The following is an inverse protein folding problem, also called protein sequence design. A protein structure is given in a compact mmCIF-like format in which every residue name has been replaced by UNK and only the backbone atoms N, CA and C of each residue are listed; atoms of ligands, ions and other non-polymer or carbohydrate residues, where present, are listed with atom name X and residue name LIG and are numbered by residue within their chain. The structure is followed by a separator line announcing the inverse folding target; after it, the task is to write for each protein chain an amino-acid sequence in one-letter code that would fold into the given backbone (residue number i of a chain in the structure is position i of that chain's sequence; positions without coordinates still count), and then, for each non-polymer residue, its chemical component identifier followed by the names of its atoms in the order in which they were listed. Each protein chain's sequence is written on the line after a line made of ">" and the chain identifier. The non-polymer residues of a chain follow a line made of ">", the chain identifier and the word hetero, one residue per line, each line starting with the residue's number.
data_IF_503867878775
#
_entry.id   IF_503867878775
#
_cell.length_a   1.000
_cell.length_b   1.000
_cell.length_c   1.000
_cell.angle_alpha   90.00
_cell.angle_beta   90.00
_cell.angle_gamma   90.00
#
_symmetry.space_group_name_H-M   'P 1'
#
loop_
_entity.id
_entity.type
_entity.pdbx_description
1 polymer ?
#
# COMPACT_ATOMS: atom_id res chain seq x y z
N UNK A 1 12.32 31.74 -14.61
CA UNK A 1 12.09 31.81 -13.31
C UNK A 1 12.95 31.25 -13.11
N UNK A 2 14.04 31.62 -11.72
CA UNK A 2 15.08 30.97 -10.74
C UNK A 2 14.06 30.21 -9.97
N UNK A 3 13.52 28.64 -10.18
CA UNK A 3 13.31 28.07 -8.95
C UNK A 3 14.39 28.09 -7.83
N UNK A 4 13.97 28.57 -6.59
CA UNK A 4 14.79 28.87 -5.68
C UNK A 4 15.15 27.24 -4.87
N UNK A 5 15.66 26.51 -5.22
CA UNK A 5 16.10 25.06 -4.53
C UNK A 5 15.67 25.48 -3.22
N UNK A 6 14.53 25.10 -2.69
CA UNK A 6 14.37 24.64 -0.99
C UNK A 6 15.55 23.54 -0.42
N UNK A 7 16.57 24.06 -0.06
CA UNK A 7 17.17 23.20 0.96
C UNK A 7 16.72 22.67 2.44
N UNK A 8 16.71 21.20 1.56
CA UNK A 8 15.80 20.27 2.73
C UNK A 8 16.83 20.29 4.10
N UNK A 9 15.92 19.40 5.39
CA UNK A 9 16.79 19.44 6.19
C UNK A 9 17.76 18.49 5.94
N UNK A 10 18.76 18.01 6.83
CA UNK A 10 19.75 16.67 7.06
C UNK A 10 18.56 15.53 6.75
N UNK A 11 18.16 15.29 8.08
CA UNK A 11 17.24 14.18 8.36
C UNK A 11 16.04 14.30 7.10
N UNK A 12 15.79 15.03 6.90
CA UNK A 12 14.96 14.82 5.58
C UNK A 12 15.11 14.01 4.68
N UNK A 13 16.86 14.85 3.81
CA UNK A 13 17.60 14.52 3.18
C UNK A 13 17.87 13.09 3.03
N UNK A 14 18.71 12.58 4.53
CA UNK A 14 18.79 11.11 4.68
C UNK A 14 17.86 10.20 4.38
N UNK A 15 16.90 10.86 5.04
CA UNK A 15 15.42 9.81 4.71
C UNK A 15 14.90 9.79 3.31
N UNK A 16 14.84 10.77 2.63
CA UNK A 16 14.66 10.76 1.10
C UNK A 16 15.69 9.42 0.26
N UNK A 17 17.08 9.85 0.82
CA UNK A 17 18.05 8.64 0.03
C UNK A 17 17.89 7.34 0.78
N UNK A 18 17.57 7.29 2.01
CA UNK A 18 16.91 5.65 2.21
C UNK A 18 15.96 5.37 1.46
N UNK A 19 14.94 5.85 1.37
CA UNK A 19 13.44 5.75 1.14
C UNK A 19 13.96 5.17 -0.62
N UNK A 20 14.43 6.21 -1.55
CA UNK A 20 14.66 6.27 -2.73
C UNK A 20 15.07 5.01 -2.96
N UNK A 21 16.56 4.39 -2.10
CA UNK A 21 17.35 2.93 -2.42
C UNK A 21 16.36 2.08 -2.15
N UNK A 22 15.64 1.45 -0.96
CA UNK A 22 14.56 1.17 -0.78
C UNK A 22 13.50 0.55 -1.82
N UNK A 23 12.98 1.85 -2.23
CA UNK A 23 12.07 1.93 -3.21
C UNK A 23 12.69 0.87 -4.79
N UNK A 24 13.79 1.29 -5.22
CA UNK A 24 14.64 0.72 -6.13
C UNK A 24 14.27 -0.66 -6.17
N UNK A 25 15.14 -1.17 -4.51
CA UNK A 25 14.83 -2.16 -4.10
C UNK A 25 13.95 -3.11 -4.70
N UNK A 26 12.27 -2.22 -4.07
CA UNK A 26 10.72 -3.05 -3.72
C UNK A 26 10.59 -2.94 -5.79
N UNK A 27 10.93 -2.52 -6.62
CA UNK A 27 10.58 -2.33 -7.87
C UNK A 27 11.46 -3.40 -8.72
N UNK A 28 12.84 -3.62 -8.20
CA UNK A 28 13.10 -5.07 -8.92
C UNK A 28 12.68 -5.85 -8.01
N UNK A 29 11.83 -6.22 -6.94
CA UNK A 29 11.83 -7.66 -6.62
C UNK A 29 10.17 -7.53 -7.23
N UNK A 30 9.21 -6.75 -7.33
CA UNK A 30 8.22 -6.48 -7.95
C UNK A 30 8.06 -7.16 -9.10
N UNK A 31 9.05 -6.73 -9.70
CA UNK A 31 9.21 -6.84 -11.47
C UNK A 31 9.86 -8.37 -11.51
N UNK A 32 10.66 -9.09 -10.27
CA UNK A 32 10.91 -10.32 -10.70
C UNK A 32 10.37 -11.25 -10.54
N UNK A 33 8.93 -10.77 -9.52
CA UNK A 33 7.87 -11.80 -9.04
C UNK A 33 6.98 -11.28 -10.15
N UNK A 34 6.98 -11.07 -11.05
CA UNK A 34 5.52 -10.74 -12.18
C UNK A 34 4.18 -9.43 -11.41
N UNK A 35 4.82 -9.15 -10.27
CA UNK A 35 3.88 -8.63 -9.40
C UNK A 35 3.28 -7.43 -10.24
N UNK A 36 4.55 -6.49 -10.70
CA UNK A 36 4.47 -5.42 -11.79
C UNK A 36 4.09 -5.62 -13.39
N UNK A 37 2.88 -4.97 -13.62
CA UNK A 37 2.69 -5.41 -14.56
C UNK A 37 3.51 -4.83 -16.15
N UNK A 38 2.87 -5.35 -17.48
CA UNK A 38 3.75 -4.53 -18.20
C UNK A 38 3.46 -2.86 -18.77
N UNK A 39 2.59 -2.51 -17.64
CA UNK A 39 2.59 -1.02 -17.92
C UNK A 39 3.50 -0.40 -16.77
N UNK A 40 4.19 -0.69 -15.74
CA UNK A 40 4.90 -0.33 -14.66
C UNK A 40 4.08 0.29 -13.93
N UNK A 41 2.58 0.39 -13.79
CA UNK A 41 1.79 1.24 -12.94
C UNK A 41 2.13 0.73 -11.15
N UNK A 42 3.19 1.56 -10.57
CA UNK A 42 3.61 1.65 -8.73
C UNK A 42 3.86 3.13 -8.73
N UNK A 43 3.31 3.05 -7.37
CA UNK A 43 3.88 4.39 -6.82
C UNK A 43 4.25 4.35 -5.26
N UNK A 44 5.03 3.84 -4.60
CA UNK A 44 4.95 4.08 -3.30
C UNK A 44 4.80 5.91 -2.70
N UNK A 45 4.41 6.29 -1.80
CA UNK A 45 4.36 7.47 -0.85
C UNK A 45 4.68 7.40 0.28
N UNK A 46 5.81 7.45 0.51
CA UNK A 46 6.37 7.25 2.00
C UNK A 46 6.57 8.80 2.82
N UNK A 47 5.86 8.61 4.32
CA UNK A 47 6.14 9.55 4.81
C UNK A 47 7.05 9.54 6.00
N UNK A 48 7.90 10.88 5.84
CA UNK A 48 8.95 11.25 6.26
C UNK A 48 8.67 11.57 7.98
N UNK A 49 9.27 10.43 8.72
CA UNK A 49 9.06 10.60 10.51
C UNK A 49 8.98 12.13 11.40
N UNK A 50 7.91 12.07 11.87
CA UNK A 50 7.51 13.48 12.40
C UNK A 50 7.93 15.21 11.98
N UNK A 51 6.90 14.66 10.71
CA UNK A 51 6.78 15.94 9.83
C UNK A 51 5.29 15.94 8.89
N UNK A 52 4.95 17.11 8.68
CA UNK A 52 4.34 17.00 6.93
C UNK A 52 4.67 16.81 5.93
N UNK A 53 5.76 16.07 5.58
CA UNK A 53 6.44 15.69 4.12
C UNK A 53 5.86 14.32 4.35
N UNK A 54 5.97 14.24 2.70
CA UNK A 54 5.99 12.29 2.23
C UNK A 54 7.09 12.52 0.79
N UNK A 55 7.45 11.50 0.56
CA UNK A 55 8.24 11.42 -0.72
C UNK A 55 7.31 10.34 -1.68
N UNK A 56 6.90 10.95 -2.42
CA UNK A 56 6.71 10.15 -3.41
C UNK A 56 7.72 9.56 -4.96
N UNK A 57 7.36 7.94 -4.58
CA UNK A 57 8.25 7.52 -5.66
C UNK A 57 7.97 6.55 -6.24
N UNK A 58 7.68 6.73 -8.06
CA UNK A 58 7.82 6.19 -9.44
C UNK A 58 8.51 5.37 -9.60
N UNK A 59 7.71 3.77 -10.03
CA UNK A 59 8.66 2.82 -10.99
C UNK A 59 8.41 3.98 -12.44
N UNK A 60 10.11 3.53 -13.02
CA UNK A 60 9.67 4.64 -14.28
C UNK A 60 8.97 3.89 -15.32
N UNK A 61 9.05 2.36 -15.21
CA UNK A 61 7.80 1.83 -16.27
C UNK A 61 8.95 1.42 -17.18
N UNK A 62 8.51 0.41 -17.88
CA UNK A 62 9.29 -0.22 -19.34
C UNK A 62 9.65 0.51 -20.36
N UNK A 63 9.22 1.70 -20.63
CA UNK A 63 9.62 2.68 -21.73
C UNK A 63 10.49 3.24 -21.60
N UNK A 64 10.79 3.65 -19.99
CA UNK A 64 12.03 4.61 -20.20
C UNK A 64 13.16 4.16 -20.46
N UNK A 65 13.85 5.30 -21.21
CA UNK A 65 15.08 4.68 -21.24
C UNK A 65 16.23 4.87 -19.94
N UNK A 66 15.94 5.80 -19.05
CA UNK A 66 16.39 5.53 -17.42
C UNK A 66 15.50 5.05 -16.52
N UNK A 67 15.90 4.48 -16.11
CA UNK A 67 15.07 3.84 -14.55
C UNK A 67 15.25 4.15 -14.00
N UNK A 68 16.47 4.89 -13.54
CA UNK A 68 16.40 6.31 -12.44
C UNK A 68 15.26 6.07 -11.45
N UNK A 69 14.94 5.43 -10.14
CA UNK A 69 13.92 6.18 -9.63
C UNK A 69 14.15 7.69 -8.95
N UNK A 70 13.35 8.72 -9.30
CA UNK A 70 13.34 10.23 -9.03
C UNK A 70 12.38 10.41 -8.12
N UNK A 71 12.97 10.78 -7.55
CA UNK A 71 12.04 10.80 -5.52
C UNK A 71 11.21 11.90 -5.85
N UNK A 72 9.77 12.41 -5.21
CA UNK A 72 9.49 13.74 -5.53
C UNK A 72 8.75 14.13 -4.22
N UNK A 73 9.74 14.96 -3.31
CA UNK A 73 9.60 15.38 -1.90
C UNK A 73 8.29 16.45 -2.00
N UNK A 74 7.19 16.43 -1.13
CA UNK A 74 6.37 16.97 -1.15
C UNK A 74 5.64 17.27 0.52
N UNK A 75 5.24 18.78 0.93
CA UNK A 75 4.37 18.84 1.98
C UNK A 75 2.99 18.07 1.98
N UNK A 76 2.49 18.01 2.70
CA UNK A 76 0.86 17.50 2.81
C UNK A 76 0.41 18.88 2.29
N UNK A 77 0.61 19.72 2.70
CA UNK A 77 -0.18 21.23 1.52
C UNK A 77 -0.01 21.15 0.33
N UNK A 78 0.83 20.27 -0.57
CA UNK A 78 0.78 20.23 -2.03
C UNK A 78 2.31 21.25 -2.29
N UNK A 79 2.99 21.55 -1.29
CA UNK A 79 4.19 22.19 -1.82
C UNK A 79 5.19 21.24 -2.50
N UNK A 80 5.72 21.14 -3.71
CA UNK A 80 6.92 20.62 -3.86
C UNK A 80 8.21 21.19 -3.33
N UNK A 81 8.55 20.62 -2.95
CA UNK A 81 10.19 20.88 -1.94
C UNK A 81 11.43 20.23 -2.64
N UNK A 82 11.37 19.15 -3.20
CA UNK A 82 12.28 18.78 -4.07
C UNK A 82 12.14 17.57 -5.57
N UNK A 83 12.46 17.46 -6.34
CA UNK A 83 11.96 16.24 -7.69
C UNK A 83 11.39 16.86 -8.31
N UNK A 84 11.43 16.58 -9.89
CA UNK A 84 10.33 16.97 -10.80
C UNK A 84 9.27 16.38 -11.10
N UNK A 85 8.26 16.61 -10.62
CA UNK A 85 6.63 16.06 -10.64
C UNK A 85 5.95 16.88 -9.85
N UNK A 86 4.47 16.31 -9.86
CA UNK A 86 3.74 16.54 -8.98
C UNK A 86 3.22 16.15 -7.56
N UNK A 87 2.65 16.53 -6.82
CA UNK A 87 2.70 16.63 -5.41
C UNK A 87 1.01 15.83 -5.36
N UNK A 88 0.29 15.26 -6.47
CA UNK A 88 -0.49 14.76 -6.31
C UNK A 88 -0.73 13.61 -5.59
N UNK A 89 0.18 12.58 -5.39
CA UNK A 89 0.47 11.11 -5.17
C UNK A 89 0.15 11.88 -2.91
N UNK A 90 0.95 12.43 -2.89
CA UNK A 90 1.32 12.94 -1.61
C UNK A 90 -0.08 13.78 -1.30
N UNK A 91 -0.28 14.80 -1.53
CA UNK A 91 -1.48 15.05 -1.22
C UNK A 91 -2.93 14.20 -1.30
N UNK A 92 -2.96 13.33 -2.05
CA UNK A 92 -3.75 12.38 -2.33
C UNK A 92 -3.92 11.25 -0.64
N UNK A 93 -2.97 11.45 -0.17
CA UNK A 93 -2.80 10.72 1.39
C UNK A 93 -2.48 11.12 2.26
N UNK A 94 -2.40 12.54 2.10
CA UNK A 94 -2.04 13.56 3.44
C UNK A 94 -3.09 14.01 4.44
N UNK A 95 -4.41 13.14 4.22
CA UNK A 95 -5.56 13.36 5.09
C UNK A 95 -5.51 11.71 6.07
N UNK A 96 -4.95 11.17 5.46
CA UNK A 96 -4.66 9.19 6.13
C UNK A 96 -3.63 9.60 6.85
N UNK A 97 -2.26 10.12 6.37
CA UNK A 97 -0.97 10.11 7.80
C UNK A 97 -1.33 11.12 8.46
N UNK A 98 -2.24 12.46 8.46
CA UNK A 98 -2.57 13.25 9.88
C UNK A 98 -3.71 12.31 10.42
N UNK A 99 -4.10 11.77 10.20
CA UNK A 99 -5.70 11.31 11.00
C UNK A 99 -4.89 9.81 12.13
N UNK A 100 -4.21 8.98 10.79
CA UNK A 100 -3.37 7.79 11.39
C UNK A 100 -1.72 7.55 11.70
N UNK A 101 -1.27 8.37 12.57
CA UNK A 101 0.25 8.55 12.64
C UNK A 101 0.89 7.18 12.56
N UNK A 102 0.13 6.06 12.82
CA UNK A 102 1.18 4.58 12.57
C UNK A 102 1.13 4.34 11.07
N UNK A 103 0.36 4.85 10.50
CA UNK A 103 0.57 5.14 8.79
C UNK A 103 1.67 5.67 8.29
N UNK A 104 2.98 4.88 7.81
CA UNK A 104 4.12 5.10 7.30
C UNK A 104 4.24 5.26 5.69
N UNK A 105 3.32 4.69 5.43
CA UNK A 105 3.59 4.06 3.50
C UNK A 105 2.04 3.79 2.87
N UNK A 106 1.98 4.75 1.82
CA UNK A 106 0.78 3.62 0.96
C UNK A 106 1.48 3.46 -0.62
N UNK A 107 1.12 2.17 -1.27
CA UNK A 107 1.18 2.09 -2.48
C UNK A 107 0.18 1.94 -3.47
N UNK A 108 0.03 2.51 -4.60
CA UNK A 108 -0.98 2.20 -5.51
C UNK A 108 -0.01 1.33 -6.31
N UNK A 109 -0.57 0.00 -6.81
CA UNK A 109 -0.17 -0.70 -7.93
C UNK A 109 -1.27 -1.42 -8.92
N UNK A 110 -0.79 -1.42 -9.97
CA UNK A 110 -1.46 -2.52 -10.93
C UNK A 110 -1.14 -3.66 -10.93
N UNK A 111 -1.50 -4.51 -10.54
CA UNK A 111 -0.83 -6.08 -10.93
C UNK A 111 -1.83 -7.20 -10.88
N UNK A 112 -1.46 -8.09 -11.41
CA UNK A 112 -2.05 -9.07 -12.33
C UNK A 112 -3.61 -9.56 -11.57
N UNK A 113 -3.44 -10.38 -10.15
CA UNK A 113 -4.43 -10.78 -9.40
C UNK A 113 -4.85 -9.90 -8.68
N UNK A 114 -4.55 -8.54 -8.17
CA UNK A 114 -4.84 -7.49 -7.24
C UNK A 114 -5.79 -6.83 -8.56
N UNK A 115 -5.17 -6.61 -9.28
CA UNK A 115 -6.07 -6.00 -10.74
C UNK A 115 -7.26 -6.44 -11.50
N UNK A 116 -7.16 -8.10 -11.18
CA UNK A 116 -8.38 -9.02 -12.10
C UNK A 116 -9.43 -8.84 -10.54
N UNK A 117 -9.14 -8.74 -9.61
CA UNK A 117 -9.97 -8.66 -8.22
C UNK A 117 -10.19 -7.21 -8.50
N UNK A 118 -9.99 -5.90 -8.83
CA UNK A 118 -10.40 -4.92 -8.81
C UNK A 118 -11.82 -4.86 -9.96
N UNK A 119 -11.35 -5.47 -11.21
CA UNK A 119 -12.53 -5.36 -12.31
C UNK A 119 -13.64 -6.21 -11.56
N UNK A 120 -14.03 -6.83 -10.15
CA UNK A 120 -15.30 -7.48 -10.15
C UNK A 120 -16.03 -6.82 -8.69
N UNK A 121 -15.98 -5.61 -8.75
CA UNK A 121 -16.26 -4.76 -7.67
C UNK A 121 -16.20 -5.42 -6.37
N UNK A 122 -16.10 -6.67 -6.33
CA UNK A 122 -16.35 -7.58 -4.84
C UNK A 122 -15.70 -7.35 -3.55
N UNK A 123 -16.13 -7.79 -2.60
CA UNK A 123 -15.24 -7.41 -1.65
C UNK A 123 -14.45 -8.94 -1.36
N UNK A 124 -12.77 -8.60 -1.26
CA UNK A 124 -12.06 -9.75 -1.50
C UNK A 124 -11.93 -9.88 0.24
N UNK A 125 -11.90 -11.85 0.31
CA UNK A 125 -12.25 -11.81 1.90
C UNK A 125 -10.35 -12.13 2.12
N UNK A 126 -9.72 -11.93 3.14
CA UNK A 126 -8.42 -12.13 3.19
C UNK A 126 -8.55 -13.47 3.93
N UNK A 127 -8.15 -15.09 3.27
CA UNK A 127 -7.46 -16.02 3.88
C UNK A 127 -6.71 -16.54 3.25
N UNK A 128 -5.50 -16.03 3.19
CA UNK A 128 -4.54 -16.69 2.64
C UNK A 128 -3.73 -16.21 3.88
N UNK A 129 -2.92 -17.32 4.49
CA UNK A 129 -2.90 -17.70 6.00
C UNK A 129 -1.49 -16.44 6.16
N UNK A 130 -0.54 -16.38 5.17
CA UNK A 130 0.63 -15.22 5.16
C UNK A 130 0.03 -13.69 5.27
N UNK A 131 -1.19 -13.56 5.18
CA UNK A 131 -1.83 -12.50 5.06
C UNK A 131 -2.33 -12.37 6.25
N UNK A 132 -3.23 -13.73 6.26
CA UNK A 132 -3.99 -13.01 7.82
C UNK A 132 -3.30 -12.83 8.99
N UNK A 133 -1.96 -13.55 9.32
CA UNK A 133 -0.85 -13.47 10.06
C UNK A 133 -0.70 -11.68 10.45
N UNK A 134 -0.59 -11.08 9.47
CA UNK A 134 -0.44 -10.04 9.66
C UNK A 134 -1.44 -8.88 9.98
N UNK A 135 -2.57 -9.17 9.75
CA UNK A 135 -3.36 -8.15 9.83
C UNK A 135 -4.88 -8.82 11.27
N UNK A 136 -5.71 -7.95 11.44
CA UNK A 136 -6.78 -8.51 12.38
C UNK A 136 -7.94 -8.49 11.17
N UNK A 137 -7.99 -7.34 10.26
CA UNK A 137 -9.00 -7.75 8.95
C UNK A 137 -9.26 -8.72 8.20
N UNK A 138 -10.20 -8.53 8.06
CA UNK A 138 -10.55 -10.30 7.35
C UNK A 138 -10.84 -9.94 5.62
N UNK A 139 -11.34 -8.52 5.47
CA UNK A 139 -11.25 -8.45 3.85
C UNK A 139 -10.84 -6.95 3.72
N UNK A 140 -11.06 -6.85 2.27
CA UNK A 140 -10.32 -5.44 1.48
C UNK A 140 -11.65 -5.17 0.54
N UNK A 141 -12.09 -3.99 0.79
CA UNK A 141 -13.27 -3.42 0.57
C UNK A 141 -13.04 -2.73 -1.03
N UNK A 142 -13.72 -2.68 -1.88
CA UNK A 142 -13.72 -2.38 -3.11
C UNK A 142 -14.38 -0.49 -3.23
N UNK A 143 -13.43 0.34 -3.60
CA UNK A 143 -13.30 1.55 -3.80
C UNK A 143 -14.35 2.24 -5.37
N UNK A 144 -15.58 1.78 -5.44
CA UNK A 144 -16.49 1.75 -6.89
C UNK A 144 -16.45 3.36 -7.10
N UNK A 145 -16.89 4.18 -5.95
CA UNK A 145 -17.26 5.28 -6.21
C UNK A 145 -15.85 6.36 -6.31
N UNK A 146 -15.53 6.30 -8.07
CA UNK A 146 -14.28 6.91 -8.56
C UNK A 146 -14.01 8.68 -8.08
N UNK A 147 -15.18 9.07 -7.81
CA UNK A 147 -15.53 10.83 -7.37
C UNK A 147 -15.13 10.98 -6.10
N UNK A 148 -15.07 9.87 -5.02
CA UNK A 148 -14.37 9.92 -3.96
C UNK A 148 -12.65 9.73 -4.23
N UNK A 149 -12.02 10.84 -3.11
CA UNK A 149 -10.58 10.38 -3.65
C UNK A 149 -9.98 8.90 -3.39
N UNK A 150 -9.63 8.63 -3.45
CA UNK A 150 -8.76 7.67 -2.15
C UNK A 150 -8.34 7.48 -0.92
N UNK A 151 -7.64 8.44 -0.69
CA UNK A 151 -7.77 9.17 0.49
C UNK A 151 -8.77 9.14 1.58
N UNK A 152 -9.43 9.08 1.20
CA UNK A 152 -10.77 10.19 1.56
C UNK A 152 -12.15 8.83 1.91
N UNK A 153 -12.00 7.84 1.12
CA UNK A 153 -12.33 6.07 1.22
C UNK A 153 -11.59 5.56 1.95
N UNK A 154 -10.03 5.78 1.87
CA UNK A 154 -9.05 5.07 3.18
C UNK A 154 -9.54 5.14 4.77
N UNK A 155 -9.73 6.10 4.89
CA UNK A 155 -10.00 7.04 5.94
C UNK A 155 -11.63 6.73 6.42
N UNK A 156 -12.60 6.63 5.53
CA UNK A 156 -13.93 5.89 6.15
C UNK A 156 -13.93 4.69 6.51
N UNK A 157 -13.38 3.95 5.70
CA UNK A 157 -13.12 2.41 5.85
C UNK A 157 -11.92 2.26 7.28
N UNK A 158 -11.10 3.04 7.63
CA UNK A 158 -10.30 2.88 8.92
C UNK A 158 -10.92 3.39 9.91
N UNK A 159 -12.16 4.16 9.93
CA UNK A 159 -12.88 4.09 11.19
C UNK A 159 -13.75 2.71 11.43
N UNK A 160 -13.97 1.99 10.21
CA UNK A 160 -14.75 0.48 10.34
C UNK A 160 -13.97 -0.88 10.51
N UNK A 161 -13.11 -0.18 9.89
CA UNK A 161 -11.44 -1.57 10.39
C UNK A 161 -10.38 -0.96 10.46
N UNK A 162 -9.73 -0.68 11.45
CA UNK A 162 -8.78 0.27 12.12
C UNK A 162 -7.21 -0.83 11.60
N UNK A 163 -7.31 -2.15 11.44
CA UNK A 163 -6.92 -3.01 10.64
C UNK A 163 -6.68 -3.24 9.24
N UNK A 164 -7.36 -2.26 8.60
CA UNK A 164 -7.63 -2.31 6.66
C UNK A 164 -5.90 -2.14 6.60
N UNK A 165 -5.76 -2.74 5.54
CA UNK A 165 -4.58 -3.24 4.77
C UNK A 165 -4.63 -2.52 3.36
N UNK A 166 -5.62 -2.74 2.75
CA UNK A 166 -5.47 -2.29 1.41
C UNK A 166 -7.54 -1.74 1.02
N UNK A 167 -7.22 -1.37 -0.01
CA UNK A 167 -8.47 -1.35 -1.32
C UNK A 167 -8.71 -1.35 -2.27
N UNK A 168 -9.40 -1.48 -2.62
CA UNK A 168 -9.73 -1.75 -4.26
C UNK A 168 -9.87 -1.12 -4.93
N UNK A 169 -9.39 -0.30 -5.95
CA UNK A 169 -10.10 0.62 -7.11
C UNK A 169 -10.72 0.10 -8.25
N UNK A 170 -11.72 0.30 -8.17
CA UNK A 170 -12.31 -0.70 -9.32
C UNK A 170 -12.51 -0.20 -10.57
N UNK A 171 -11.80 -0.97 -11.32
CA UNK A 171 -11.15 -1.43 -12.94
C UNK A 171 -9.84 -0.72 -12.85
N UNK A 172 -9.23 -0.64 -11.59
CA UNK A 172 -8.16 -0.37 -11.38
C UNK A 172 -7.15 -0.99 -10.62
N UNK A 173 -6.04 -0.73 -9.59
CA UNK A 173 -5.75 -1.62 -9.40
C UNK A 173 -5.72 -1.72 -7.64
N UNK A 174 -4.70 -1.60 -6.42
CA UNK A 174 -5.07 -1.51 -5.44
C UNK A 174 -4.09 -0.86 -4.70
N UNK A 175 -4.38 -0.01 -3.25
CA UNK A 175 -3.72 0.53 -2.39
C UNK A 175 -3.76 -0.05 -1.61
N UNK A 176 -2.09 -0.34 -1.10
CA UNK A 176 -2.03 -0.94 0.03
C UNK A 176 -1.70 0.08 1.10
N UNK A 177 -1.80 -0.27 2.18
CA UNK A 177 -1.34 -0.03 3.81
C UNK A 177 -0.64 -0.19 4.11
N UNK A 178 1.18 0.58 4.59
CA UNK A 178 1.94 0.19 5.55
C UNK A 178 2.09 0.83 6.29
N UNK A 179 3.00 0.26 7.35
CA UNK A 179 2.83 0.73 9.03
C UNK A 179 4.06 0.32 9.45
N UNK A 180 5.12 -0.43 8.92
CA UNK A 180 6.37 -0.61 9.15
C UNK A 180 7.72 0.60 7.62
N UNK A 181 7.12 0.91 6.80
CA UNK A 181 8.09 1.06 6.14
C UNK A 181 8.10 0.56 4.76
N UNK A 182 8.30 0.99 3.42
CA UNK A 182 8.36 0.85 2.39
C UNK A 182 8.68 -0.77 1.85
N UNK A 183 9.79 -0.99 2.08
CA UNK A 183 10.35 -2.71 2.30
C UNK A 183 8.87 -3.02 2.61
N UNK A 184 8.65 -3.37 3.89
CA UNK A 184 7.54 -4.70 4.80
C UNK A 184 6.45 -3.84 3.66
N UNK A 185 6.00 -2.86 3.09
CA UNK A 185 5.14 -2.44 2.44
C UNK A 185 4.76 -3.25 0.87
N UNK A 186 5.95 -3.56 0.40
CA UNK A 186 6.84 -3.97 -1.20
C UNK A 186 6.24 -5.53 -0.37
N UNK A 187 6.84 -6.13 0.62
CA UNK A 187 6.60 -7.75 1.19
C UNK A 187 5.15 -7.65 1.12
N UNK A 188 4.61 -6.76 1.81
CA UNK A 188 2.86 -7.12 1.93
C UNK A 188 2.36 -7.13 0.52
N UNK A 189 2.39 -6.04 -0.44
CA UNK A 189 2.05 -6.51 -1.85
C UNK A 189 2.26 -7.78 -2.64
N UNK A 190 3.76 -8.40 -2.28
CA UNK A 190 3.70 -9.50 -2.68
C UNK A 190 2.37 -10.35 -2.28
N UNK A 191 2.82 -10.64 -1.36
CA UNK A 191 1.66 -11.41 -0.09
C UNK A 191 0.05 -11.27 -0.82
N UNK A 192 -0.51 -10.34 -0.76
CA UNK A 192 -1.38 -10.01 -1.15
C UNK A 192 -1.74 -10.26 -2.35
N UNK A 193 -1.24 -9.86 -3.32
CA UNK A 193 -1.00 -10.57 -5.25
C UNK A 193 -0.91 -11.99 -5.15
N UNK A 194 -0.21 -13.05 -4.20
CA UNK A 194 -0.32 -14.42 -4.01
C UNK A 194 -1.74 -14.76 -3.25
N UNK A 195 -2.07 -14.26 -2.41
CA UNK A 195 -3.36 -14.55 -1.80
C UNK A 195 -4.46 -14.28 -2.57
N UNK A 196 -4.59 -13.07 -3.12
CA UNK A 196 -5.82 -12.93 -4.91
C UNK A 196 -5.24 -13.70 -5.91
N UNK A 197 -4.11 -14.56 -6.27
CA UNK A 197 -4.29 -15.49 -7.33
C UNK A 197 -4.82 -16.90 -6.86
N UNK A 198 -4.08 -17.21 -5.50
CA UNK A 198 -5.04 -18.70 -4.83
C UNK A 198 -6.14 -18.37 -4.31
N UNK A 199 -6.89 -17.37 -4.18
CA UNK A 199 -8.31 -16.50 -4.03
C UNK A 199 -8.99 -16.97 -5.29
N UNK A 200 -8.70 -16.51 -6.72
CA UNK A 200 -9.02 -16.55 -7.54
C UNK A 200 -9.17 -18.11 -8.65
N UNK A 201 -7.64 -18.87 -8.23
CA UNK A 201 -8.40 -20.32 -8.58
C UNK A 201 -9.21 -20.91 -7.39
N UNK A 202 -9.37 -20.68 -5.86
CA UNK A 202 -10.08 -21.22 -5.16
C UNK A 202 -11.68 -20.88 -6.00
N UNK A 203 -12.15 -20.15 -6.25
CA UNK A 203 -13.60 -19.89 -6.82
C UNK A 203 -13.96 -20.21 -7.97
N UNK A 204 -12.34 -21.04 -8.72
CA UNK A 204 -13.11 -22.29 -9.64
C UNK A 204 -13.24 -23.09 -9.37
N UNK A 205 -12.99 -23.78 -7.87
CA UNK A 205 -13.11 -25.09 -7.52
C UNK A 205 -14.32 -24.88 -6.66
N UNK A 206 -14.68 -23.84 -6.48
CA UNK A 206 -16.19 -24.08 -5.49
C UNK A 206 -16.35 -23.33 -4.87
N UNK A 207 -15.45 -22.09 -4.23
CA UNK A 207 -14.76 -20.92 -3.51
C UNK A 207 -13.76 -21.49 -2.06
N UNK A 208 -13.20 -20.91 -1.63
CA UNK A 208 -12.80 -20.91 -0.58
C UNK A 208 -13.34 -20.54 1.16
N UNK A 209 -12.29 -21.27 1.96
CA UNK A 209 -13.40 -21.84 3.12
C UNK A 209 -12.22 -20.56 4.09
N UNK A 210 -12.53 -20.12 5.19
CA UNK A 210 -11.98 -19.13 6.18
C UNK A 210 -11.30 -20.20 7.38
N UNK A 211 -10.71 -20.11 8.22
CA UNK A 211 -10.35 -20.49 9.13
C UNK A 211 -10.86 -20.47 10.47
N UNK A 212 -11.18 -21.64 10.98
CA UNK A 212 -12.23 -21.17 12.18
C UNK A 212 -11.31 -20.52 13.54
N UNK A 213 -12.06 -19.91 14.55
CA UNK A 213 -11.52 -19.05 15.52
C UNK A 213 -10.12 -19.94 16.05
N UNK A 214 -9.85 -21.25 16.10
CA UNK A 214 -8.79 -21.76 17.10
C UNK A 214 -7.47 -21.57 16.10
N UNK A 215 -7.88 -21.77 14.46
CA UNK A 215 -6.57 -21.70 13.90
C UNK A 215 -6.02 -20.56 13.30
N UNK A 216 -7.16 -19.37 13.90
CA UNK A 216 -6.66 -18.19 13.32
C UNK A 216 -6.00 -17.56 14.62
N UNK A 217 -6.53 -18.06 16.21
CA UNK A 217 -6.11 -17.74 16.84
C UNK A 217 -4.30 -18.06 17.15
N UNK A 218 -3.83 -19.48 16.57
CA UNK A 218 -2.79 -19.76 15.96
C UNK A 218 -1.82 -18.99 15.26
N UNK A 219 -2.80 -18.44 14.05
CA UNK A 219 -1.94 -17.68 13.21
C UNK A 219 -1.24 -16.12 13.74
N UNK A 220 -2.71 -15.47 14.64
CA UNK A 220 -2.01 -14.60 15.48
C UNK A 220 -1.13 -14.59 16.27
N UNK A 221 -1.32 -15.50 17.13
CA UNK A 221 0.06 -15.78 17.95
C UNK A 221 1.06 -15.33 17.57
N UNK A 222 1.38 -15.87 16.17
CA UNK A 222 2.88 -16.57 15.48
C UNK A 222 3.33 -15.04 15.42
N UNK A 223 2.19 -13.68 15.43
CA UNK A 223 2.84 -11.98 14.86
C UNK A 223 2.61 -11.87 16.24
N UNK A 224 2.37 -12.41 16.96
CA UNK A 224 1.62 -11.37 18.53
C UNK A 224 0.42 -9.81 18.52
N UNK A 225 -0.51 -10.53 17.27
CA UNK A 225 -1.46 -9.98 17.09
C UNK A 225 -2.76 -10.86 17.86
N UNK A 226 -2.72 -12.08 18.84
CA UNK A 226 -3.41 -13.11 19.72
C UNK A 226 -4.49 -12.55 20.79
N UNK A 227 -3.52 -11.34 21.02
CA UNK A 227 -3.84 -10.57 22.19
C UNK A 227 -5.60 -9.62 22.34
N UNK A 228 -5.10 -9.36 21.56
CA UNK A 228 -5.74 -7.47 20.23
C UNK A 228 -7.24 -8.28 19.85
N UNK A 229 -6.41 -9.66 18.97
CA UNK A 229 -8.21 -10.84 18.46
C UNK A 229 -8.98 -11.34 19.60
N UNK A 230 -8.72 -11.10 21.07
CA UNK A 230 -9.05 -11.81 21.73
C UNK A 230 -9.58 -10.37 22.37
N UNK A 231 -9.35 -9.62 22.88
CA UNK A 231 -10.01 -8.28 23.31
C UNK A 231 -10.90 -7.70 22.56
N UNK A 232 -10.98 -8.05 21.28
CA UNK A 232 -11.83 -7.86 20.34
C UNK A 232 -13.21 -8.54 19.73
N UNK A 233 -13.39 -9.70 20.24
CA UNK A 233 -13.74 -11.18 20.33
C UNK A 233 -13.94 -11.41 18.87
N UNK A 234 -12.23 -11.65 18.15
CA UNK A 234 -12.66 -12.04 17.20
C UNK A 234 -11.93 -13.27 17.05
N UNK A 235 -11.84 -13.94 18.14
CA UNK A 235 -11.10 -15.81 18.90
C UNK A 235 -11.68 -15.19 20.16
#
# INVERSE_FOLDING_TARGET
>A
MTTTEIRLDENVQAFVVAATRDAEKAFRVLRETGTVTGNGTINFVERVPGTEIAVALNEPGPWADDRTVVPVVAGFNGDVLSGAGSAGFVTGYAKVFRAHPEITSVVHVHSPWLGGWAQTHRVFPIRYAAVQRLTLSRRIPPHIDRSVGAGDFILDQLTRDPDLIAIFEANGGANVIGRAGLLELAKLVVLLEEGAQYQAIAETLGGSVDFDKSNLAVQWGRTGLADEARRRGLI
#
